data_IF_992360946038
#
_entry.id   IF_992360946038
#
_cell.length_a   1.000
_cell.length_b   1.000
_cell.length_c   1.000
_cell.angle_alpha   90.00
_cell.angle_beta   90.00
_cell.angle_gamma   90.00
#
_symmetry.space_group_name_H-M   'P 1'
#
loop_
_entity.id
_entity.type
_entity.pdbx_description
1 polymer ?
#
# COMPACT_ATOMS: atom_id res chain seq x y z
N UNK A 1 33.94 -56.18 -25.79
CA UNK A 1 33.22 -55.13 -25.26
C UNK A 1 31.90 -56.11 -24.50
N UNK A 2 31.81 -56.13 -23.47
CA UNK A 2 30.69 -57.62 -22.49
C UNK A 2 29.51 -56.54 -22.98
N UNK A 3 28.69 -57.71 -22.57
CA UNK A 3 27.38 -57.34 -22.93
C UNK A 3 26.78 -56.26 -21.75
N UNK A 4 27.62 -55.62 -21.01
CA UNK A 4 27.37 -55.02 -19.42
C UNK A 4 27.58 -53.51 -19.78
N UNK A 5 28.85 -53.41 -20.94
CA UNK A 5 28.54 -52.04 -21.38
C UNK A 5 27.43 -51.73 -22.88
N UNK A 6 26.86 -52.79 -23.08
CA UNK A 6 25.71 -52.47 -23.85
C UNK A 6 24.54 -52.01 -23.21
N UNK A 7 24.28 -52.75 -21.86
CA UNK A 7 22.95 -52.75 -21.22
C UNK A 7 23.25 -50.83 -20.58
N UNK A 8 24.46 -50.76 -20.12
CA UNK A 8 24.47 -49.33 -19.82
C UNK A 8 24.43 -48.29 -20.69
N UNK A 9 25.09 -48.78 -22.00
CA UNK A 9 24.74 -47.69 -23.09
C UNK A 9 23.27 -47.46 -23.27
N UNK A 10 22.86 -48.67 -23.20
CA UNK A 10 21.03 -48.80 -23.63
C UNK A 10 20.20 -48.25 -22.38
N UNK A 11 20.78 -47.84 -21.08
CA UNK A 11 19.74 -47.24 -20.01
C UNK A 11 20.23 -45.79 -20.18
N UNK A 12 21.47 -45.48 -20.49
CA UNK A 12 21.60 -44.27 -20.38
C UNK A 12 21.04 -43.60 -21.79
N UNK A 13 20.40 -44.66 -22.86
CA UNK A 13 20.08 -43.57 -24.12
C UNK A 13 18.23 -44.18 -23.94
N UNK A 14 17.94 -44.96 -22.76
CA UNK A 14 16.62 -45.10 -22.47
C UNK A 14 16.06 -43.93 -21.29
N UNK A 15 17.08 -43.23 -20.54
CA UNK A 15 16.97 -42.38 -19.79
C UNK A 15 17.11 -40.73 -20.77
N UNK A 16 16.80 -40.58 -22.32
CA UNK A 16 17.11 -39.60 -22.66
C UNK A 16 15.59 -38.97 -24.13
N UNK A 17 14.62 -39.98 -23.54
CA UNK A 17 13.61 -39.76 -24.18
C UNK A 17 12.65 -38.83 -23.80
N UNK A 18 12.27 -38.05 -22.16
CA UNK A 18 11.38 -37.31 -21.86
C UNK A 18 11.77 -36.47 -21.21
N UNK A 19 13.18 -35.42 -21.55
CA UNK A 19 13.69 -34.01 -21.25
C UNK A 19 12.88 -33.18 -21.71
N UNK A 20 12.60 -32.56 -20.94
CA UNK A 20 11.56 -31.03 -21.67
C UNK A 20 12.32 -30.07 -20.71
N UNK A 21 12.97 -29.24 -22.01
CA UNK A 21 13.74 -27.81 -21.57
C UNK A 21 12.93 -26.47 -22.25
N UNK A 22 11.46 -27.01 -22.47
CA UNK A 22 10.67 -25.61 -22.59
C UNK A 22 10.34 -25.23 -21.50
N UNK A 23 8.95 -24.08 -22.27
CA UNK A 23 8.45 -23.29 -21.25
C UNK A 23 7.17 -24.32 -21.48
N UNK A 24 6.21 -24.39 -20.42
CA UNK A 24 5.03 -25.12 -20.82
C UNK A 24 4.08 -24.28 -19.98
N UNK A 25 2.61 -24.24 -20.79
CA UNK A 25 1.35 -23.65 -19.94
C UNK A 25 1.19 -24.48 -19.03
N UNK A 26 1.21 -23.54 -17.77
CA UNK A 26 0.40 -24.72 -16.49
C UNK A 26 -0.75 -23.44 -15.67
N UNK A 27 -1.58 -24.32 -15.29
CA UNK A 27 -2.88 -23.89 -14.50
C UNK A 27 -2.73 -23.66 -12.71
N UNK A 28 -2.38 -22.71 -12.41
CA UNK A 28 -2.16 -23.02 -10.91
C UNK A 28 -3.15 -24.23 -10.30
N UNK A 29 -2.97 -24.75 -9.39
CA UNK A 29 -4.05 -25.79 -8.38
C UNK A 29 -4.08 -25.97 -6.97
N UNK A 30 -2.96 -25.37 -6.93
CA UNK A 30 -2.72 -25.51 -4.86
C UNK A 30 -1.30 -24.33 -4.68
N UNK A 31 -1.30 -23.53 -3.82
CA UNK A 31 -0.68 -22.53 -3.07
C UNK A 31 -0.61 -23.10 -1.54
N UNK A 32 -0.61 -24.08 -1.43
CA UNK A 32 -1.08 -24.32 0.22
C UNK A 32 0.62 -25.05 1.06
N UNK A 33 1.66 -24.42 0.36
CA UNK A 33 3.49 -24.67 0.54
C UNK A 33 3.30 -25.03 1.63
N UNK A 34 3.67 -26.44 2.71
CA UNK A 34 3.94 -26.37 3.73
C UNK A 34 5.09 -25.98 4.33
N UNK A 35 6.12 -25.55 3.46
CA UNK A 35 7.41 -24.57 3.47
C UNK A 35 7.29 -23.35 3.51
N UNK A 36 6.36 -22.74 3.05
CA UNK A 36 6.14 -21.11 2.89
C UNK A 36 7.07 -20.29 2.26
N UNK A 37 7.61 -21.19 1.05
CA UNK A 37 8.61 -20.51 -0.14
C UNK A 37 8.50 -20.26 -1.06
N UNK A 38 6.90 -20.36 -1.25
CA UNK A 38 6.27 -19.49 -2.33
C UNK A 38 6.61 -20.49 -3.40
N UNK A 39 6.22 -22.03 -2.99
CA UNK A 39 6.01 -22.95 -4.14
C UNK A 39 4.36 -23.05 -4.67
N UNK A 40 4.44 -23.61 -5.43
CA UNK A 40 2.73 -23.76 -6.13
C UNK A 40 2.97 -25.14 -7.06
N UNK A 41 1.74 -26.15 -6.87
CA UNK A 41 1.49 -27.04 -7.79
C UNK A 41 0.31 -26.57 -8.92
N UNK A 42 0.41 -26.93 -10.01
CA UNK A 42 -0.02 -26.59 -11.18
C UNK A 42 -0.22 -27.97 -12.42
N UNK A 43 -1.39 -27.59 -12.92
CA UNK A 43 -1.47 -28.69 -14.16
C UNK A 43 -1.09 -28.42 -15.00
N UNK A 44 -0.21 -29.21 -16.16
CA UNK A 44 0.62 -29.29 -16.93
C UNK A 44 0.35 -30.13 -18.39
N UNK A 45 -0.93 -29.92 -18.76
CA UNK A 45 -1.24 -31.05 -20.06
C UNK A 45 -0.66 -31.57 -20.33
N UNK A 46 0.15 -30.79 -21.54
CA UNK A 46 1.17 -30.47 -22.45
C UNK A 46 2.46 -31.60 -22.39
N UNK A 47 3.06 -31.72 -20.62
CA UNK A 47 3.93 -32.55 -20.33
C UNK A 47 3.22 -33.81 -19.07
N UNK A 48 2.68 -33.48 -18.31
CA UNK A 48 1.82 -34.56 -17.23
C UNK A 48 0.30 -34.61 -17.63
N UNK A 49 -0.33 -34.41 -18.72
CA UNK A 49 -1.74 -34.61 -18.76
C UNK A 49 -2.81 -34.33 -18.02
N UNK A 50 -3.23 -34.90 -17.07
CA UNK A 50 -4.08 -34.83 -16.03
C UNK A 50 -3.44 -34.96 -14.46
N UNK A 51 -2.70 -35.36 -14.44
CA UNK A 51 -1.34 -35.03 -13.19
C UNK A 51 -0.88 -33.82 -13.03
N UNK A 52 -1.45 -33.69 -11.81
CA UNK A 52 -0.65 -32.58 -11.47
C UNK A 52 1.00 -32.50 -10.88
N UNK A 53 1.42 -31.39 -10.79
CA UNK A 53 3.28 -31.30 -10.74
C UNK A 53 3.27 -31.84 -9.25
N UNK A 54 4.83 -32.07 -9.03
CA UNK A 54 4.96 -31.70 -7.43
C UNK A 54 5.20 -30.34 -7.28
N UNK A 55 5.45 -29.99 -5.99
CA UNK A 55 5.73 -28.59 -5.81
C UNK A 55 6.98 -27.59 -6.43
N UNK A 56 6.54 -27.46 -7.09
CA UNK A 56 6.90 -25.94 -8.23
C UNK A 56 7.81 -24.88 -7.58
N UNK A 57 9.25 -24.60 -7.72
CA UNK A 57 9.83 -23.78 -7.30
C UNK A 57 9.74 -22.58 -7.64
N UNK A 58 9.60 -21.36 -7.01
CA UNK A 58 9.47 -20.22 -7.64
C UNK A 58 11.01 -19.95 -8.49
N UNK A 59 10.39 -19.43 -9.81
CA UNK A 59 11.74 -18.81 -10.36
C UNK A 59 11.51 -17.08 -10.30
N UNK A 60 11.34 -16.15 -9.29
CA UNK A 60 10.88 -14.80 -8.91
C UNK A 60 12.27 -14.34 -9.31
N UNK A 61 12.20 -13.25 -9.67
CA UNK A 61 13.15 -12.05 -10.37
C UNK A 61 14.42 -11.24 -9.30
N UNK A 62 13.81 -11.70 -7.47
CA UNK A 62 14.81 -11.15 -6.89
C UNK A 62 14.62 -12.07 -5.42
N UNK A 63 15.67 -13.00 -5.65
CA UNK A 63 15.19 -13.97 -3.84
C UNK A 63 16.31 -13.48 -2.74
N UNK A 64 16.30 -13.62 -1.77
CA UNK A 64 17.17 -13.31 -0.76
C UNK A 64 17.05 -13.88 0.61
N UNK A 65 18.12 -13.69 2.00
CA UNK A 65 17.43 -13.80 2.93
C UNK A 65 17.02 -12.62 3.55
N UNK A 66 15.52 -12.45 4.00
CA UNK A 66 14.90 -11.42 4.34
C UNK A 66 14.06 -10.49 3.06
N UNK A 67 15.01 -10.79 2.00
CA UNK A 67 14.77 -10.25 0.33
C UNK A 67 14.18 -10.22 -0.50
N UNK A 68 13.72 -9.73 -1.56
CA UNK A 68 13.02 -10.41 -2.44
C UNK A 68 11.66 -9.95 -3.61
N UNK A 69 11.23 -10.37 -4.12
CA UNK A 69 10.15 -9.95 -4.97
C UNK A 69 9.23 -11.21 -4.17
N UNK A 70 7.94 -11.28 -3.74
CA UNK A 70 7.24 -12.05 -2.64
C UNK A 70 6.09 -12.08 -3.42
N UNK A 71 5.50 -12.49 -4.82
CA UNK A 71 3.99 -12.84 -5.39
C UNK A 71 4.04 -13.99 -5.58
N UNK A 72 2.68 -14.80 -5.11
CA UNK A 72 2.18 -15.76 -5.05
C UNK A 72 0.89 -15.64 -6.12
N UNK A 73 0.90 -16.55 -7.40
CA UNK A 73 -0.16 -16.04 -8.38
C UNK A 73 -1.94 -17.30 -7.32
N UNK A 74 -2.79 -16.93 -7.41
CA UNK A 74 -3.86 -17.43 -6.57
C UNK A 74 -4.15 -18.83 -7.87
N UNK A 75 -4.94 -19.28 -6.77
CA UNK A 75 -5.53 -20.80 -7.64
C UNK A 75 -6.30 -20.39 -9.16
N UNK A 76 -5.95 -21.42 -10.11
CA UNK A 76 -6.56 -20.76 -11.36
C UNK A 76 -5.87 -20.11 -11.94
N UNK A 77 -4.80 -19.12 -11.53
CA UNK A 77 -3.86 -18.78 -12.73
C UNK A 77 -2.96 -19.36 -13.45
N UNK A 78 -3.40 -18.90 -15.18
CA UNK A 78 -1.81 -18.71 -15.88
C UNK A 78 -0.48 -19.00 -15.19
N UNK A 79 0.39 -20.10 -15.48
CA UNK A 79 1.72 -19.89 -15.08
C UNK A 79 2.63 -21.00 -16.01
N UNK A 80 3.93 -20.30 -16.40
CA UNK A 80 4.95 -20.97 -17.14
C UNK A 80 5.45 -21.84 -16.04
N UNK A 81 4.88 -23.05 -16.76
CA UNK A 81 6.15 -24.26 -16.23
C UNK A 81 7.39 -24.65 -17.08
N UNK A 82 7.70 -24.67 -15.88
CA UNK A 82 9.83 -25.35 -16.48
C UNK A 82 10.33 -26.57 -15.49
N UNK A 83 11.29 -27.27 -15.94
CA UNK A 83 11.50 -28.55 -15.33
C UNK A 83 13.21 -28.41 -14.72
N UNK A 84 13.40 -28.60 -13.99
CA UNK A 84 15.12 -28.37 -13.38
C UNK A 84 15.80 -29.72 -14.66
N UNK A 85 17.01 -28.86 -15.39
CA UNK A 85 17.74 -30.26 -15.89
C UNK A 85 16.40 -31.25 -16.88
N UNK A 86 15.39 -30.95 -17.16
CA UNK A 86 14.37 -31.08 -18.41
C UNK A 86 13.76 -31.99 -17.53
N UNK A 87 13.54 -32.44 -16.21
CA UNK A 87 12.91 -33.18 -15.05
C UNK A 87 11.77 -33.01 -14.69
N UNK A 88 10.43 -33.80 -14.93
CA UNK A 88 9.57 -33.20 -14.88
C UNK A 88 9.06 -33.03 -13.27
N UNK A 89 9.93 -34.78 -12.79
CA UNK A 89 10.05 -34.48 -11.19
C UNK A 89 9.98 -33.21 -10.42
N UNK A 90 11.18 -32.12 -11.40
CA UNK A 90 11.48 -31.09 -10.60
C UNK A 90 10.97 -29.71 -11.10
N UNK A 91 9.65 -29.75 -10.81
CA UNK A 91 9.03 -28.09 -11.45
C UNK A 91 9.69 -27.05 -11.09
N UNK A 92 9.63 -26.23 -11.69
CA UNK A 92 9.84 -24.47 -11.28
C UNK A 92 8.79 -23.57 -12.36
N UNK A 93 8.11 -22.75 -11.20
CA UNK A 93 7.23 -21.84 -11.99
C UNK A 93 7.72 -20.28 -12.42
N UNK A 94 7.59 -19.73 -13.62
CA UNK A 94 7.89 -18.72 -13.79
C UNK A 94 7.17 -17.61 -14.35
N UNK A 95 6.96 -16.81 -13.14
CA UNK A 95 5.57 -16.04 -13.57
C UNK A 95 4.19 -16.37 -14.77
N UNK A 96 3.12 -15.43 -15.12
CA UNK A 96 2.31 -15.42 -15.73
C UNK A 96 2.65 -15.15 -17.04
N UNK A 97 0.88 -15.37 -17.47
CA UNK A 97 0.57 -14.47 -18.79
C UNK A 97 -0.63 -13.93 -18.53
N UNK A 98 -1.28 -13.24 -20.17
CA UNK A 98 -2.23 -12.58 -19.27
C UNK A 98 -3.40 -13.43 -20.77
N UNK A 99 -4.36 -13.95 -20.84
CA UNK A 99 -5.55 -14.32 -22.03
C UNK A 99 -6.26 -12.63 -22.31
N UNK A 100 -6.42 -13.34 -22.79
CA UNK A 100 -7.54 -11.74 -23.49
C UNK A 100 -8.60 -10.65 -22.38
N UNK A 101 -8.25 -10.03 -22.08
CA UNK A 101 -9.22 -8.66 -21.34
C UNK A 101 -8.46 -9.07 -19.45
N UNK A 102 -7.23 -9.96 -19.34
CA UNK A 102 -6.75 -10.32 -18.04
C UNK A 102 -5.67 -9.42 -17.51
N UNK A 103 -5.39 -9.08 -18.75
CA UNK A 103 -4.02 -7.61 -18.09
C UNK A 103 -4.67 -6.63 -17.21
N UNK A 104 -4.14 -6.17 -16.20
CA UNK A 104 -4.46 -5.03 -15.24
C UNK A 104 -4.48 -4.14 -16.11
N UNK A 105 -5.24 -3.49 -15.64
CA UNK A 105 -6.17 -1.86 -16.36
C UNK A 105 -7.64 -1.84 -16.02
N UNK A 106 -8.29 -1.01 -16.76
CA UNK A 106 -9.79 -0.90 -16.63
C UNK A 106 -10.42 -2.05 -17.76
N UNK A 107 -11.04 -2.69 -17.56
CA UNK A 107 -12.10 -3.43 -18.70
C UNK A 107 -12.12 -3.02 -20.15
N UNK A 108 -12.53 -1.69 -19.99
CA UNK A 108 -13.30 -0.73 -20.95
C UNK A 108 -11.57 0.16 -21.75
N UNK A 109 -10.59 -0.07 -20.66
CA UNK A 109 -9.25 0.86 -21.35
C UNK A 109 -8.05 -0.21 -20.82
N UNK A 110 -7.75 -1.51 -21.74
CA UNK A 110 -7.05 -2.48 -21.60
C UNK A 110 -5.54 -1.46 -21.66
N UNK A 111 -4.43 -1.13 -20.76
CA UNK A 111 -2.95 -0.65 -20.71
C UNK A 111 -3.30 0.12 -21.84
N UNK A 112 -3.72 1.05 -22.04
CA UNK A 112 -3.69 1.69 -23.68
C UNK A 112 -2.31 2.18 -24.47
N UNK A 113 -1.16 2.05 -23.58
CA UNK A 113 0.12 3.00 -23.52
C UNK A 113 1.27 2.07 -22.77
N UNK A 114 2.23 2.02 -23.31
CA UNK A 114 3.67 1.58 -22.93
C UNK A 114 4.35 2.67 -21.87
N UNK A 115 3.29 3.56 -22.10
CA UNK A 115 3.48 5.04 -20.50
C UNK A 115 3.27 4.67 -19.58
N UNK A 116 2.42 3.74 -18.85
CA UNK A 116 1.92 3.67 -18.13
C UNK A 116 2.64 1.49 -17.96
N UNK A 117 2.70 2.19 -16.69
CA UNK A 117 3.31 0.97 -15.52
C UNK A 117 3.11 0.61 -14.32
N UNK A 118 2.43 -0.70 -13.82
CA UNK A 118 1.70 -1.05 -12.79
C UNK A 118 1.73 -2.59 -12.14
N UNK A 119 1.62 -2.31 -10.55
CA UNK A 119 1.68 -3.55 -10.14
C UNK A 119 0.22 -3.45 -9.25
N UNK A 120 -0.84 -4.54 -10.23
CA UNK A 120 -1.84 -4.41 -9.60
C UNK A 120 -2.49 -6.08 -8.73
N UNK A 121 -3.32 -5.67 -7.67
CA UNK A 121 -3.89 -6.83 -7.04
C UNK A 121 -5.02 -7.52 -7.55
N UNK A 122 -5.19 -8.66 -6.89
CA UNK A 122 -6.73 -9.09 -7.66
C UNK A 122 -7.36 -8.24 -7.12
N UNK A 123 -7.49 -7.80 -6.14
CA UNK A 123 -8.50 -6.34 -5.42
C UNK A 123 -8.51 -5.49 -5.76
N UNK A 124 -7.77 -5.15 -6.48
CA UNK A 124 -7.39 -3.88 -7.09
C UNK A 124 -6.58 -2.77 -6.55
N UNK A 125 -5.78 -3.29 -5.50
CA UNK A 125 -4.59 -2.50 -4.99
C UNK A 125 -3.43 -1.82 -6.30
N UNK A 126 -3.43 -0.98 -6.37
CA UNK A 126 -2.32 -0.22 -7.83
C UNK A 126 -1.36 0.72 -7.11
N UNK A 127 -0.16 0.00 -7.39
CA UNK A 127 0.71 1.35 -7.37
C UNK A 127 1.13 1.26 -8.75
N UNK A 128 1.11 2.69 -9.44
CA UNK A 128 1.04 2.84 -10.83
C UNK A 128 2.06 4.14 -11.18
N UNK A 129 2.72 4.42 -12.47
CA UNK A 129 3.70 5.32 -13.22
C UNK A 129 2.77 5.44 -14.14
N UNK A 130 2.51 7.03 -14.61
CA UNK A 130 1.83 6.98 -16.24
C UNK A 130 2.55 8.25 -16.22
N UNK A 131 3.65 8.22 -17.33
CA UNK A 131 4.60 8.69 -18.41
C UNK A 131 3.82 10.11 -18.59
N UNK A 132 2.84 9.41 -19.61
CA UNK A 132 1.87 10.62 -20.11
C UNK A 132 1.30 11.72 -19.34
N UNK A 133 1.04 11.37 -18.17
CA UNK A 133 0.04 11.88 -17.11
C UNK A 133 1.57 12.62 -15.70
N UNK A 134 2.34 12.30 -16.23
CA UNK A 134 3.24 12.68 -15.66
C UNK A 134 3.42 12.23 -13.47
N UNK A 135 2.40 10.92 -13.49
CA UNK A 135 2.34 10.79 -12.04
C UNK A 135 2.46 9.07 -11.79
N UNK A 136 2.70 9.70 -10.37
CA UNK A 136 2.79 8.35 -9.24
C UNK A 136 2.16 8.03 -9.09
N UNK A 137 1.04 7.10 -8.38
CA UNK A 137 -0.26 6.59 -7.91
C UNK A 137 0.34 4.99 -7.06
N UNK A 138 -0.52 5.83 -6.05
CA UNK A 138 -0.64 4.74 -4.98
C UNK A 138 -2.46 4.55 -4.41
N UNK A 139 -2.98 3.53 -4.93
CA UNK A 139 -4.64 3.40 -5.23
C UNK A 139 -5.39 2.58 -4.60
N UNK A 140 -6.89 2.47 -4.20
CA UNK A 140 -7.17 1.21 -4.44
C UNK A 140 -8.41 1.00 -5.40
N UNK A 141 -9.04 0.16 -5.85
CA UNK A 141 -10.04 -0.01 -7.33
C UNK A 141 -11.06 1.07 -7.01
N UNK A 142 -11.21 1.76 -6.16
CA UNK A 142 -11.86 3.03 -6.47
C UNK A 142 -11.87 4.28 -6.39
N UNK A 143 -10.65 4.29 -6.33
CA UNK A 143 -9.71 5.76 -6.05
C UNK A 143 -10.08 6.48 -4.76
N UNK A 144 -11.06 6.07 -4.38
CA UNK A 144 -11.46 6.58 -2.87
C UNK A 144 -10.43 7.09 -2.19
N UNK A 145 -9.60 5.96 -1.93
CA UNK A 145 -8.09 5.62 -0.84
C UNK A 145 -6.94 6.26 -1.85
N UNK A 146 -6.28 7.02 -1.78
CA UNK A 146 -5.52 7.80 -3.24
C UNK A 146 -4.09 8.57 -2.38
N UNK A 147 -2.88 7.70 -2.53
CA UNK A 147 -1.78 8.57 -2.61
C UNK A 147 -1.02 9.20 -4.60
N UNK A 148 -1.10 10.25 -4.54
CA UNK A 148 -1.13 10.76 -6.17
C UNK A 148 0.14 12.00 -5.84
N UNK A 149 1.07 11.77 -6.94
CA UNK A 149 2.47 12.31 -7.15
C UNK A 149 2.28 12.98 -8.52
N UNK A 150 1.88 14.43 -8.72
CA UNK A 150 1.63 15.17 -10.40
C UNK A 150 2.74 16.01 -10.35
N UNK A 151 4.39 15.15 -10.62
CA UNK A 151 5.51 15.54 -11.27
C UNK A 151 5.17 17.05 -11.65
N UNK A 152 4.40 16.79 -12.81
CA UNK A 152 4.84 18.44 -13.97
C UNK A 152 4.24 19.51 -12.97
N UNK A 153 2.86 19.18 -12.09
CA UNK A 153 2.64 20.66 -11.46
C UNK A 153 3.23 20.60 -10.02
N UNK A 154 4.24 19.76 -9.53
CA UNK A 154 4.48 19.51 -8.34
C UNK A 154 3.48 19.34 -7.31
N UNK A 155 2.29 18.97 -7.59
CA UNK A 155 1.27 18.55 -6.71
C UNK A 155 1.61 17.19 -5.94
N UNK A 156 1.39 16.96 -4.90
CA UNK A 156 1.18 16.14 -3.98
C UNK A 156 -0.23 15.98 -3.08
N UNK A 157 -0.69 14.85 -3.43
CA UNK A 157 -2.15 14.75 -3.19
C UNK A 157 -2.78 13.50 -2.17
N UNK A 158 -2.80 13.11 -0.95
CA UNK A 158 -3.72 12.70 -0.17
C UNK A 158 -4.87 12.06 0.54
N UNK A 159 -5.81 11.12 -0.43
CA UNK A 159 -7.01 10.64 0.00
C UNK A 159 -7.64 9.79 0.94
N UNK A 160 -8.20 9.75 1.74
CA UNK A 160 -9.03 8.50 2.54
C UNK A 160 -10.29 8.76 2.68
N UNK A 161 -11.03 7.69 2.49
CA UNK A 161 -12.34 7.84 2.65
C UNK A 161 -12.96 7.66 3.91
N UNK A 162 -12.27 7.69 5.13
CA UNK A 162 -12.35 8.02 6.35
C UNK A 162 -11.84 8.92 6.97
N UNK A 163 -10.38 8.53 6.87
CA UNK A 163 -9.37 9.35 7.99
C UNK A 163 -8.22 9.25 7.58
N UNK A 164 -7.35 10.42 7.26
CA UNK A 164 -5.70 10.44 7.59
C UNK A 164 -5.43 10.07 9.08
N UNK A 165 -4.68 9.57 9.53
CA UNK A 165 -3.93 9.95 10.48
C UNK A 165 -2.09 9.78 10.76
N UNK A 166 -1.70 10.79 10.95
CA UNK A 166 -0.81 11.06 11.49
C UNK A 166 0.23 10.69 12.82
N UNK A 167 1.06 9.92 13.02
CA UNK A 167 1.35 9.48 13.96
C UNK A 167 2.67 9.49 14.64
N UNK A 168 3.52 10.48 14.91
CA UNK A 168 5.17 10.77 14.74
C UNK A 168 5.24 11.27 16.73
N UNK A 169 6.67 11.43 16.71
CA UNK A 169 6.66 12.09 18.29
C UNK A 169 6.59 13.78 17.76
N UNK A 170 7.32 13.92 16.84
CA UNK A 170 6.58 15.61 15.60
C UNK A 170 6.07 15.61 14.79
N UNK A 171 5.03 16.46 14.21
CA UNK A 171 4.79 16.04 13.39
C UNK A 171 5.00 17.87 12.57
N UNK A 172 5.70 17.89 11.33
CA UNK A 172 6.37 19.34 11.12
C UNK A 172 5.27 19.23 9.69
N UNK A 173 4.88 20.29 9.84
CA UNK A 173 4.25 20.81 8.28
C UNK A 173 4.77 22.23 7.85
N UNK A 174 6.09 21.78 7.50
CA UNK A 174 6.63 22.84 6.54
C UNK A 174 8.50 22.46 7.41
N UNK A 175 9.53 23.34 6.67
CA UNK A 175 10.68 22.46 6.74
C UNK A 175 11.36 23.32 8.16
N UNK A 176 11.09 24.00 8.26
CA UNK A 176 11.39 25.03 9.65
C UNK A 176 10.44 25.27 10.59
N UNK A 177 9.38 24.02 10.26
CA UNK A 177 8.15 24.54 11.12
C UNK A 177 8.67 24.48 12.95
N UNK A 178 8.24 25.53 13.44
CA UNK A 178 9.00 25.88 14.66
C UNK A 178 8.07 25.95 15.37
N UNK A 179 6.74 26.17 15.55
CA UNK A 179 5.70 27.22 16.06
C UNK A 179 4.53 26.09 16.17
N UNK A 180 4.15 25.53 17.59
CA UNK A 180 3.05 24.69 18.11
C UNK A 180 1.61 25.00 17.56
N UNK A 181 0.75 24.52 16.63
CA UNK A 181 -0.43 24.07 16.00
C UNK A 181 -1.11 24.42 17.05
N UNK A 182 -2.52 25.74 17.02
CA UNK A 182 -3.62 25.34 17.88
C UNK A 182 -4.29 24.39 18.13
N UNK A 183 -4.84 24.14 19.37
CA UNK A 183 -5.53 22.90 19.34
C UNK A 183 -7.53 23.84 19.48
N UNK A 184 -7.94 23.46 18.14
CA UNK A 184 -9.34 24.45 18.34
C UNK A 184 -10.67 23.99 18.98
N UNK A 185 -10.44 23.15 19.26
CA UNK A 185 -11.92 22.81 20.42
C UNK A 185 -11.73 23.93 22.05
N UNK A 186 -9.98 23.77 22.47
CA UNK A 186 -9.89 24.57 23.27
C UNK A 186 -10.25 25.94 23.19
N UNK A 187 -9.03 26.59 22.09
CA UNK A 187 -9.74 27.61 21.77
C UNK A 187 -10.41 28.28 21.20
N UNK A 188 -11.95 27.57 20.83
CA UNK A 188 -13.20 27.89 20.70
C UNK A 188 -13.96 27.83 22.40
N UNK A 189 -13.79 26.87 22.94
CA UNK A 189 -13.63 26.80 24.42
C UNK A 189 -13.50 28.10 24.88
N UNK A 190 -12.37 28.52 25.17
CA UNK A 190 -11.82 30.24 25.81
C UNK A 190 -12.23 31.14 25.03
N UNK A 191 -12.55 31.19 24.00
CA UNK A 191 -12.91 32.50 22.97
C UNK A 191 -14.71 32.44 23.25
N UNK A 192 -15.50 31.53 23.66
CA UNK A 192 -16.63 31.55 23.74
C UNK A 192 -16.93 31.71 25.39
N UNK A 193 -15.96 31.63 26.02
CA UNK A 193 -15.46 31.93 27.68
C UNK A 193 -15.60 34.12 27.76
N UNK A 194 -14.45 34.16 27.13
CA UNK A 194 -14.21 35.83 26.71
C UNK A 194 -15.82 36.49 26.07
N UNK A 195 -16.02 35.59 25.04
CA UNK A 195 -17.37 36.52 24.50
C UNK A 195 -18.51 36.74 25.40
N UNK A 196 -18.58 35.41 26.54
CA UNK A 196 -19.42 35.36 27.70
C UNK A 196 -19.31 36.59 28.62
N UNK A 197 -17.92 36.85 29.31
CA UNK A 197 -17.19 37.37 30.23
C UNK A 197 -17.66 39.06 29.35
N UNK A 198 -17.04 39.29 28.32
CA UNK A 198 -17.48 40.76 27.73
C UNK A 198 -19.09 40.86 27.82
N UNK A 199 -19.91 40.21 26.93
CA UNK A 199 -21.35 40.26 26.89
C UNK A 199 -22.07 40.13 28.08
N UNK A 200 -21.56 39.51 29.81
CA UNK A 200 -21.80 39.76 30.74
C UNK A 200 -21.50 41.04 31.46
N UNK A 201 -20.40 42.03 30.67
CA UNK A 201 -19.86 42.79 31.60
C UNK A 201 -21.03 44.37 31.24
N UNK A 202 -20.55 44.88 32.77
CA UNK A 202 -21.75 45.62 32.81
C UNK A 202 -20.42 47.21 33.86
N UNK A 203 -21.05 47.66 33.41
CA UNK A 203 -20.34 49.49 34.36
C UNK A 203 -21.03 49.54 35.43
N UNK A 204 -20.74 49.51 36.21
CA UNK A 204 -21.58 50.16 37.88
C UNK A 204 -21.53 51.49 37.34
N UNK A 205 -22.92 52.30 37.23
CA UNK A 205 -22.77 54.12 36.89
C UNK A 205 -22.94 54.28 38.51
N UNK A 206 -21.85 55.23 38.64
CA UNK A 206 -21.26 56.20 39.79
C UNK A 206 -22.93 57.12 39.99
N UNK A 207 -23.68 57.39 41.24
CA UNK A 207 -24.49 58.05 41.59
C UNK A 207 -23.64 59.68 41.73
N UNK A 208 -24.15 60.98 40.85
CA UNK A 208 -23.58 62.05 41.23
C UNK A 208 -24.45 62.36 42.28
N UNK A 209 -23.86 63.36 42.98
CA UNK A 209 -24.24 64.10 44.04
C UNK A 209 -24.18 63.92 45.82
N UNK A 210 -22.97 63.63 45.84
CA UNK A 210 -21.92 63.11 46.47
C UNK A 210 -22.26 62.72 47.82
N UNK A 211 -23.38 61.83 48.37
CA UNK A 211 -24.36 62.08 49.70
C UNK A 211 -24.72 60.56 50.02
N UNK A 212 -24.54 59.68 48.68
CA UNK A 212 -25.19 58.52 48.95
C UNK A 212 -24.20 56.76 48.84
N UNK A 213 -24.21 56.39 49.47
CA UNK A 213 -23.04 55.31 49.63
C UNK A 213 -23.01 54.43 48.05
N UNK A 214 -22.62 53.73 46.95
CA UNK A 214 -22.66 53.37 46.24
C UNK A 214 -21.30 52.25 47.00
N UNK A 215 -21.67 51.37 47.61
CA UNK A 215 -20.80 49.74 47.92
C UNK A 215 -19.69 50.03 46.73
N UNK A 216 -18.27 49.48 46.98
CA UNK A 216 -17.45 49.59 45.56
C UNK A 216 -17.86 48.61 45.05
N UNK A 217 -17.86 48.15 44.14
CA UNK A 217 -18.88 46.76 43.32
C UNK A 217 -17.73 45.97 43.53
N UNK A 218 -17.48 44.51 43.69
CA UNK A 218 -16.90 43.37 43.86
C UNK A 218 -16.08 43.58 42.38
N UNK A 219 -15.00 43.39 42.61
CA UNK A 219 -13.60 43.48 41.34
C UNK A 219 -14.74 42.23 40.24
N UNK A 220 -14.68 43.07 39.32
CA UNK A 220 -15.10 42.21 38.27
C UNK A 220 -14.00 40.76 37.71
N UNK A 221 -14.07 39.66 37.59
CA UNK A 221 -13.05 38.78 37.52
C UNK A 221 -12.18 39.02 36.30
N UNK A 222 -10.44 39.91 36.16
CA UNK A 222 -10.06 39.77 35.15
C UNK A 222 -10.13 38.72 34.04
N UNK A 223 -9.86 39.45 32.52
CA UNK A 223 -9.68 38.02 31.28
C UNK A 223 -8.27 37.56 31.84
N UNK A 224 -8.45 36.23 32.45
CA UNK A 224 -7.28 35.24 32.06
C UNK A 224 -6.84 35.18 30.75
N UNK A 225 -5.43 35.21 30.54
CA UNK A 225 -4.63 34.93 29.56
C UNK A 225 -4.65 33.24 28.46
N UNK A 226 -4.55 33.22 27.77
CA UNK A 226 -4.93 31.59 26.69
C UNK A 226 -4.06 31.06 27.36
N UNK A 227 -4.16 29.71 28.46
CA UNK A 227 -3.04 28.94 28.57
C UNK A 227 -2.61 27.99 27.71
N UNK A 228 -1.16 27.30 27.87
CA UNK A 228 0.27 26.30 26.89
C UNK A 228 -0.69 25.35 26.46
N UNK A 229 -2.20 24.88 27.39
CA UNK A 229 -2.57 23.74 26.87
C UNK A 229 -3.04 23.95 25.56
N UNK A 230 -3.32 25.18 24.55
CA UNK A 230 -4.12 24.90 23.61
C UNK A 230 -3.40 24.96 22.81
N UNK A 231 -2.08 24.98 22.88
CA UNK A 231 -0.87 24.25 22.07
C UNK A 231 -0.88 22.58 21.74
N UNK A 232 -0.42 22.87 20.75
CA UNK A 232 0.16 20.83 20.29
C UNK A 232 1.27 20.75 20.42
N UNK A 233 1.36 19.82 21.87
CA UNK A 233 2.93 19.24 21.46
C UNK A 233 2.87 18.63 20.67
N UNK A 234 2.89 18.16 19.82
CA UNK A 234 3.56 17.03 18.51
C UNK A 234 3.38 18.05 17.27
N UNK A 235 2.43 18.35 17.10
CA UNK A 235 2.18 19.05 15.70
C UNK A 235 2.46 20.56 15.79
N UNK A 236 3.53 20.76 14.68
CA UNK A 236 4.25 22.04 14.98
C UNK A 236 4.34 22.64 13.38
N UNK A 237 4.12 23.93 13.06
CA UNK A 237 3.82 25.04 11.80
C UNK A 237 5.15 25.61 11.95
N UNK A 238 4.80 26.42 10.43
CA UNK A 238 6.17 27.53 10.03
C UNK A 238 5.09 28.79 9.24
#
# INVERSE_FOLDING_TARGET
>A
MTADMLDHALLAVGARTDRYYGKYRGTITSVDDPLKSGRVKAKVPEVLGDVETGWALPCTPYAGQRSGLYTIPPVGAPAWVEFEAGDPSRPIWSGGWWGPLEAPGEPTSPLPSPARRELTSETGLTVALDDDGHTLTVSDLTGQNLLEIKAQSGQVTLKALTQVTLEAPVIAHGQQATEPAVLGTQLLSYLTQLTTLFNTHIHPGQLAAGALPVTPAPPVAPFTPPPASMLSTKNLVE
#
